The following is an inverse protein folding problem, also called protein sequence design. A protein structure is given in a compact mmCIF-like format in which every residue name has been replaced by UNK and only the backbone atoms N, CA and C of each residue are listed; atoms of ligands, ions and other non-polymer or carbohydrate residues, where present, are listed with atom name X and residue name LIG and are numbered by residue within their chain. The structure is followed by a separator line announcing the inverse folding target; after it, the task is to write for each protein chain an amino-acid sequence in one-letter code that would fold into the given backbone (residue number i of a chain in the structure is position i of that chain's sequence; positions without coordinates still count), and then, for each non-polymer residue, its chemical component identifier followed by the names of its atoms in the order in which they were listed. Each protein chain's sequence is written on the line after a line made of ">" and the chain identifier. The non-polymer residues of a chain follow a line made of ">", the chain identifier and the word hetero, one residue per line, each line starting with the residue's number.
data_IF_747440560951
#
_entry.id   IF_747440560951
#
_cell.length_a   1.000
_cell.length_b   1.000
_cell.length_c   1.000
_cell.angle_alpha   90.00
_cell.angle_beta   90.00
_cell.angle_gamma   90.00
#
_symmetry.space_group_name_H-M   'P 1'
#
loop_
_entity.id
_entity.type
_entity.pdbx_description
1 polymer ?
#
# COMPACT_ATOMS: atom_id res chain seq x y z
N UNK A 1 -2.41 -5.89 13.19
CA UNK A 1 -3.07 -6.32 11.81
C UNK A 1 -2.02 -5.63 10.87
N UNK A 2 -1.33 -4.23 11.48
CA UNK A 2 -0.27 -4.19 10.45
C UNK A 2 0.88 -4.45 10.45
N UNK A 3 0.91 -5.29 11.07
CA UNK A 3 2.29 -6.17 11.07
C UNK A 3 2.27 -7.48 10.23
N UNK A 4 1.21 -8.32 10.41
CA UNK A 4 0.86 -8.91 9.25
C UNK A 4 1.05 -8.18 7.49
N UNK A 5 0.07 -7.48 7.32
CA UNK A 5 0.35 -6.55 6.43
C UNK A 5 1.97 -6.09 5.73
N UNK A 6 2.77 -5.61 6.50
CA UNK A 6 4.10 -5.48 6.72
C UNK A 6 4.54 -6.81 5.95
N UNK A 7 4.19 -8.21 6.80
CA UNK A 7 5.32 -9.25 6.68
C UNK A 7 4.14 -9.83 5.23
N UNK A 8 3.27 -9.31 4.94
CA UNK A 8 2.76 -9.93 3.74
C UNK A 8 3.26 -9.17 2.45
N UNK A 9 3.50 -8.17 3.06
CA UNK A 9 4.21 -6.97 1.66
C UNK A 9 6.02 -7.47 0.97
N UNK A 10 6.33 -8.01 2.66
CA UNK A 10 7.90 -8.24 2.59
C UNK A 10 7.75 -9.68 1.29
N UNK A 11 7.23 -10.74 1.88
CA UNK A 11 7.03 -11.39 1.39
C UNK A 11 6.98 -11.34 -0.40
N UNK A 12 5.90 -10.34 -0.71
CA UNK A 12 5.86 -9.75 -2.14
C UNK A 12 6.80 -9.71 -2.86
N UNK A 13 7.63 -8.77 -2.39
CA UNK A 13 8.33 -8.26 -2.84
C UNK A 13 10.08 -9.14 -2.62
N UNK A 14 9.72 -10.02 -1.80
CA UNK A 14 11.30 -10.71 -1.73
C UNK A 14 12.25 -10.97 -2.95
N UNK A 15 13.61 -10.32 -2.48
CA UNK A 15 14.15 -9.92 -3.82
C UNK A 15 14.67 -8.68 -4.44
N UNK A 16 13.43 -7.90 -3.82
CA UNK A 16 13.51 -6.61 -4.32
C UNK A 16 13.96 -5.64 -3.46
N UNK A 17 15.05 -5.64 -2.27
CA UNK A 17 15.59 -4.45 -1.92
C UNK A 17 15.03 -3.21 -1.54
N UNK A 18 15.55 -2.81 -3.08
CA UNK A 18 15.33 -1.53 -3.75
C UNK A 18 13.66 -0.88 -2.93
N UNK A 19 12.88 -1.69 -3.68
CA UNK A 19 11.46 -1.35 -3.32
C UNK A 19 11.01 -2.07 -2.05
N UNK A 20 11.56 -2.77 -1.27
CA UNK A 20 11.44 -3.49 -0.16
C UNK A 20 11.72 -1.62 0.96
N UNK A 21 12.78 -1.49 0.99
CA UNK A 21 13.32 0.06 1.70
C UNK A 21 12.37 1.28 1.06
N UNK A 22 11.86 0.84 0.00
CA UNK A 22 11.37 2.70 -0.09
C UNK A 22 10.13 2.29 0.30
N UNK A 23 8.91 1.09 0.42
CA UNK A 23 7.69 1.24 1.22
C UNK A 23 7.81 1.25 2.42
N UNK A 24 8.76 1.26 3.43
CA UNK A 24 9.36 0.75 4.43
C UNK A 24 9.62 2.44 5.14
N UNK A 25 9.80 2.82 3.73
CA UNK A 25 10.62 4.45 4.42
C UNK A 25 8.77 5.36 3.92
N UNK A 26 8.48 4.93 3.37
CA UNK A 26 7.21 5.89 2.49
C UNK A 26 6.44 5.59 3.97
N UNK A 27 6.46 4.27 4.53
CA UNK A 27 5.43 3.99 6.02
C UNK A 27 5.89 4.61 7.19
N UNK A 28 6.76 4.51 7.48
CA UNK A 28 7.48 5.60 8.49
C UNK A 28 7.23 6.94 8.48
N UNK A 29 7.48 7.46 6.78
CA UNK A 29 7.00 8.96 6.93
C UNK A 29 5.96 9.48 7.00
N UNK A 30 5.05 8.18 6.96
CA UNK A 30 3.77 8.62 6.68
C UNK A 30 3.16 8.80 8.45
N UNK A 31 3.44 7.42 9.17
CA UNK A 31 3.26 7.63 10.30
C UNK A 31 3.63 8.40 11.54
N UNK A 32 4.97 8.92 10.89
CA UNK A 32 5.52 10.09 11.60
C UNK A 32 4.43 11.44 11.67
N UNK A 33 4.44 11.75 10.53
CA UNK A 33 3.78 12.67 9.59
C UNK A 33 2.47 12.90 10.48
N UNK A 34 1.50 11.52 10.13
CA UNK A 34 0.45 11.62 10.56
C UNK A 34 0.31 11.69 12.59
N UNK A 35 1.22 11.42 13.06
CA UNK A 35 1.47 11.48 14.48
C UNK A 35 1.51 12.96 14.90
N UNK A 36 2.63 13.21 14.00
CA UNK A 36 2.86 14.63 14.47
C UNK A 36 1.59 15.85 14.09
N UNK A 37 0.76 15.31 13.00
CA UNK A 37 -0.75 16.40 12.76
C UNK A 37 -2.14 15.85 13.39
N UNK A 38 -1.77 14.71 14.35
CA UNK A 38 -2.29 14.30 15.63
C UNK A 38 -4.13 13.75 15.04
N UNK A 39 -3.76 12.98 14.19
CA UNK A 39 -5.02 12.33 13.39
C UNK A 39 -5.45 11.59 14.06
N UNK A 40 -6.81 11.12 14.07
CA UNK A 40 -7.10 10.02 14.95
C UNK A 40 -6.66 8.54 14.43
N UNK A 41 -6.76 7.60 15.48
CA UNK A 41 -6.79 6.43 15.55
C UNK A 41 -7.29 5.21 13.92
N UNK A 42 -8.33 5.83 13.69
CA UNK A 42 -8.46 5.26 12.24
C UNK A 42 -7.80 5.75 11.13
N UNK A 43 -8.04 6.73 10.86
CA UNK A 43 -7.25 7.90 9.98
C UNK A 43 -5.64 7.18 10.02
N UNK A 44 -4.80 7.18 11.14
CA UNK A 44 -3.51 6.64 11.03
C UNK A 44 -3.66 5.45 10.47
N UNK A 45 -4.46 4.28 11.23
CA UNK A 45 -4.47 2.95 10.69
C UNK A 45 -4.67 2.86 8.92
N UNK A 46 -5.32 3.75 8.78
CA UNK A 46 -5.72 3.49 7.07
C UNK A 46 -4.34 4.02 6.16
N UNK A 47 -3.63 5.11 6.89
CA UNK A 47 -2.84 5.83 6.21
C UNK A 47 -0.95 4.74 6.25
N UNK A 48 -1.12 4.11 7.65
CA UNK A 48 -0.17 3.63 7.70
C UNK A 48 -0.25 2.31 6.50
N UNK A 49 -1.49 1.20 6.78
CA UNK A 49 -1.59 0.66 5.14
C UNK A 49 -1.93 0.90 4.20
N UNK A 50 -2.21 2.34 3.32
CA UNK A 50 -1.97 2.44 2.10
C UNK A 50 -0.59 2.90 1.82
N UNK A 51 0.41 3.81 2.65
CA UNK A 51 1.57 3.72 2.74
C UNK A 51 2.50 2.07 2.62
N UNK A 52 2.14 1.21 3.28
CA UNK A 52 2.62 -0.15 2.94
C UNK A 52 1.81 -1.03 1.98
N UNK A 53 1.39 -0.63 1.06
CA UNK A 53 0.27 -0.93 0.10
C UNK A 53 0.67 0.08 -1.29
N UNK A 54 0.86 0.92 -1.36
CA UNK A 54 0.74 2.25 -2.28
C UNK A 54 1.19 1.85 -3.79
N UNK A 55 2.49 0.62 -3.60
CA UNK A 55 3.29 0.19 -5.07
C UNK A 55 2.68 -0.92 -5.04
N UNK A 56 1.75 -1.45 -4.80
CA UNK A 56 1.38 -3.07 -4.67
C UNK A 56 1.28 -3.45 -5.94
N UNK A 57 0.88 -2.67 -7.16
CA UNK A 57 0.69 -3.23 -8.49
C UNK A 57 2.06 -3.14 -9.20
N UNK A 58 3.02 -2.78 -8.66
CA UNK A 58 4.34 -2.39 -9.54
C UNK A 58 4.50 -3.92 -10.51
N UNK A 59 4.89 -4.43 -9.82
CA UNK A 59 5.05 -6.11 -10.16
C UNK A 59 4.53 -6.91 -11.33
N UNK A 60 3.05 -6.94 -10.89
CA UNK A 60 1.80 -6.58 -12.22
C UNK A 60 1.93 -6.11 -13.14
N UNK A 61 1.99 -4.89 -13.16
CA UNK A 61 2.19 -3.93 -14.12
C UNK A 61 3.60 -4.32 -14.93
N UNK A 62 4.63 -4.47 -14.22
CA UNK A 62 5.78 -4.65 -14.82
C UNK A 62 5.46 -5.97 -15.98
N UNK A 63 4.91 -7.09 -15.38
CA UNK A 63 4.69 -8.39 -15.72
C UNK A 63 3.80 -8.19 -17.08
N UNK A 64 2.66 -7.80 -16.85
CA UNK A 64 1.36 -7.94 -17.73
C UNK A 64 1.93 -6.68 -18.79
N UNK A 65 2.28 -5.41 -18.67
CA UNK A 65 2.53 -4.33 -19.89
C UNK A 65 3.69 -3.94 -20.10
N UNK A 66 5.34 -4.56 -19.28
CA UNK A 66 6.17 -4.25 -19.31
C UNK A 66 6.62 -2.49 -18.84
N UNK A 67 5.84 -1.92 -17.88
CA UNK A 67 5.59 -0.79 -17.90
C UNK A 67 5.25 -0.69 -16.18
N UNK A 68 5.69 0.34 -15.34
CA UNK A 68 5.64 0.30 -14.17
C UNK A 68 5.03 1.98 -13.69
N UNK A 69 4.29 2.55 -14.72
CA UNK A 69 4.25 4.27 -14.71
C UNK A 69 2.98 4.12 -13.46
N UNK A 70 2.47 5.57 -13.73
CA UNK A 70 1.85 5.41 -11.97
C UNK A 70 0.32 5.26 -12.72
N UNK A 71 0.16 5.51 -13.46
CA UNK A 71 -1.04 5.50 -13.92
C UNK A 71 -1.45 3.74 -14.25
N UNK A 72 -1.14 3.07 -14.77
CA UNK A 72 -0.95 1.61 -14.39
C UNK A 72 -0.95 1.06 -13.30
N UNK A 73 -0.13 1.76 -12.45
CA UNK A 73 -0.36 1.09 -11.05
C UNK A 73 -1.58 2.08 -10.49
N UNK A 74 -2.50 2.90 -10.64
CA UNK A 74 -3.61 3.19 -10.44
C UNK A 74 -5.15 2.41 -10.57
N UNK A 75 -4.34 2.12 -11.82
CA UNK A 75 -5.46 0.93 -12.56
C UNK A 75 -5.47 -0.11 -11.72
N UNK A 76 -4.35 -0.87 -11.82
CA UNK A 76 -4.11 -2.75 -11.07
C UNK A 76 -3.99 -2.28 -10.05
N UNK A 77 -3.63 -1.33 -9.46
CA UNK A 77 -3.08 -1.73 -7.53
C UNK A 77 -4.32 -1.85 -6.82
N UNK A 78 -5.43 -0.97 -6.95
CA UNK A 78 -6.68 -1.14 -5.76
C UNK A 78 -6.90 -2.77 -5.73
N UNK A 79 -7.04 -3.31 -7.03
CA UNK A 79 -7.44 -4.62 -6.80
C UNK A 79 -6.94 -5.67 -5.80
N UNK A 80 -5.61 -5.44 -6.59
CA UNK A 80 -4.49 -6.04 -6.00
C UNK A 80 -4.79 -5.99 -4.31
N UNK A 81 -4.59 -4.91 -3.78
CA UNK A 81 -4.78 -3.63 -2.25
C UNK A 81 -5.92 -4.80 -1.72
N UNK A 82 -7.13 -4.80 -2.43
CA UNK A 82 -8.25 -5.31 -1.82
C UNK A 82 -8.15 -6.82 -1.47
N UNK A 83 -7.80 -7.69 -2.67
CA UNK A 83 -7.73 -9.14 -2.47
C UNK A 83 -6.58 -9.28 -1.35
N UNK A 84 -5.14 -9.08 -0.91
CA UNK A 84 -4.60 -9.07 -0.25
C UNK A 84 -4.81 -8.53 1.37
N UNK A 85 -5.75 -7.33 1.60
CA UNK A 85 -6.84 -6.96 2.75
C UNK A 85 -7.72 -7.67 3.29
N UNK A 86 -8.53 -7.98 2.11
CA UNK A 86 -9.05 -9.39 2.28
C UNK A 86 -8.90 -10.20 2.64
N UNK A 87 -7.87 -10.90 2.30
CA UNK A 87 -6.98 -12.50 2.83
C UNK A 87 -6.54 -12.35 4.10
N UNK A 88 -5.86 -11.24 4.50
CA UNK A 88 -6.01 -10.55 6.01
C UNK A 88 -7.15 -10.11 6.84
N UNK A 89 -8.09 -10.39 6.72
CA UNK A 89 -9.57 -10.10 6.71
C UNK A 89 -9.53 -8.11 7.60
N UNK A 90 -8.98 -7.41 6.77
CA UNK A 90 -9.35 -6.15 7.02
C UNK A 90 -10.29 -5.48 7.04
N UNK A 91 -10.78 -4.49 7.71
CA UNK A 91 -12.30 -4.15 7.59
C UNK A 91 -12.44 -3.73 6.59
N UNK A 92 -14.05 -3.74 5.76
CA UNK A 92 -14.10 -3.56 4.46
C UNK A 92 -14.09 -1.84 4.31
N UNK A 93 -14.10 -0.92 5.21
CA UNK A 93 -14.23 0.46 5.09
C UNK A 93 -12.84 0.63 4.91
N UNK A 94 -12.14 0.24 5.81
CA UNK A 94 -10.37 0.38 5.81
C UNK A 94 -10.13 -0.06 4.50
N UNK A 95 -10.56 -1.35 3.58
CA UNK A 95 -10.00 -1.72 2.88
C UNK A 95 -10.36 -0.97 1.25
N UNK A 96 -11.34 -0.03 1.62
CA UNK A 96 -12.09 0.43 0.31
C UNK A 96 -11.14 2.30 0.69
N UNK A 97 -11.13 2.54 1.94
CA UNK A 97 -10.17 3.67 1.70
C UNK A 97 -8.61 3.48 1.58
N UNK A 98 -8.25 2.78 1.32
CA UNK A 98 -6.57 2.13 0.86
C UNK A 98 -7.14 2.18 -0.51
N UNK A 99 -8.13 1.47 -1.08
CA UNK A 99 -8.52 1.33 -2.19
C UNK A 99 -8.33 2.71 -3.13
N UNK A 100 -8.65 3.48 -2.25
CA UNK A 100 -8.93 5.02 -2.95
C UNK A 100 -7.81 6.04 -2.78
N UNK A 101 -6.90 5.95 -1.64
CA UNK A 101 -5.64 6.66 -1.64
C UNK A 101 -5.06 5.72 -2.82
N UNK A 102 -4.88 4.52 -3.13
CA UNK A 102 -3.80 3.99 -3.86
C UNK A 102 -4.60 4.55 -5.62
N UNK A 103 -5.47 4.39 -5.96
CA UNK A 103 -5.69 5.06 -6.82
C UNK A 103 -5.76 6.61 -7.22
N UNK A 104 -5.35 7.21 -6.00
CA UNK A 104 -5.46 8.37 -6.39
C UNK A 104 -3.56 9.45 -6.46
N UNK A 105 -2.94 8.20 -5.27
CA UNK A 105 -1.64 8.50 -5.46
C UNK A 105 -0.78 9.16 -6.10
N UNK A 106 -0.34 8.82 -7.18
CA UNK A 106 0.25 9.38 -7.99
C UNK A 106 -0.86 11.01 -9.55
N UNK A 107 -2.03 11.33 -8.87
CA UNK A 107 -2.50 12.05 -9.68
C UNK A 107 -1.90 13.67 -8.79
#
# INVERSE_FOLDING_TARGET
>A
MLNQLHLAMLGLYKGDAKRIQHFCKVHSYAKLIAECEKVDKETLFVLEAAALTHDIGIHLCEEKYGDCSGKLQEKEGPAIAARLLGELEFDKQVSERVQYLIAHHHT
#
